data_IF_756992132215
#
_entry.id   IF_756992132215
#
_cell.length_a   1.000
_cell.length_b   1.000
_cell.length_c   1.000
_cell.angle_alpha   90.00
_cell.angle_beta   90.00
_cell.angle_gamma   90.00
#
_symmetry.space_group_name_H-M   'P 1'
#
loop_
_entity.id
_entity.type
_entity.pdbx_description
1 polymer ?
#
# COMPACT_ATOMS: atom_id res chain seq x y z
N UNK A 1 -11.67 -60.76 37.70
CA UNK A 1 -10.97 -59.61 36.84
C UNK A 1 -11.95 -59.23 35.68
N UNK A 2 -12.40 -57.98 35.67
CA UNK A 2 -12.87 -56.84 34.88
C UNK A 2 -12.97 -55.77 34.96
N UNK A 3 -11.53 -54.94 34.10
CA UNK A 3 -11.49 -54.10 33.16
C UNK A 3 -12.09 -52.32 33.73
N UNK A 4 -11.49 -51.84 34.12
CA UNK A 4 -11.54 -50.27 34.31
C UNK A 4 -11.48 -49.80 32.67
N UNK A 5 -12.35 -48.89 32.41
CA UNK A 5 -12.01 -48.32 31.14
C UNK A 5 -12.16 -46.35 31.87
N UNK A 6 -10.76 -46.55 31.57
CA UNK A 6 -10.42 -45.10 31.39
C UNK A 6 -11.34 -43.92 30.49
N UNK A 7 -11.56 -43.44 30.61
CA UNK A 7 -11.95 -42.52 29.21
C UNK A 7 -11.15 -41.33 28.62
N UNK A 8 -10.50 -41.59 27.05
CA UNK A 8 -9.60 -40.52 26.85
C UNK A 8 -10.41 -38.70 26.47
N UNK A 9 -9.56 -38.14 27.85
CA UNK A 9 -9.91 -36.91 27.11
C UNK A 9 -9.07 -36.23 25.94
N UNK A 10 -9.66 -36.21 24.92
CA UNK A 10 -9.39 -35.23 23.59
C UNK A 10 -9.62 -33.87 23.76
N UNK A 11 -8.36 -33.66 24.42
CA UNK A 11 -8.06 -31.73 24.18
C UNK A 11 -8.08 -31.56 22.62
N UNK A 12 -9.08 -30.66 22.62
CA UNK A 12 -9.56 -30.24 21.04
C UNK A 12 -8.13 -28.95 21.49
N UNK A 13 -7.19 -28.71 20.91
CA UNK A 13 -6.20 -27.36 21.13
C UNK A 13 -6.91 -26.58 19.87
N UNK A 14 -7.77 -25.64 20.46
CA UNK A 14 -8.31 -24.84 19.28
C UNK A 14 -6.77 -23.71 18.67
N UNK A 15 -6.55 -23.99 17.69
CA UNK A 15 -5.25 -23.10 17.32
C UNK A 15 -6.33 -22.13 16.53
N UNK A 16 -6.00 -21.13 17.37
CA UNK A 16 -6.19 -19.50 17.31
C UNK A 16 -5.64 -18.71 15.82
N UNK A 17 -5.95 -19.01 14.73
CA UNK A 17 -4.77 -18.43 13.74
C UNK A 17 -5.63 -16.73 13.65
N UNK A 18 -4.88 -16.23 14.46
CA UNK A 18 -5.59 -14.73 14.17
C UNK A 18 -5.24 -14.00 12.84
N UNK A 19 -6.41 -14.27 12.44
CA UNK A 19 -6.70 -13.70 11.49
C UNK A 19 -6.55 -12.25 11.03
N UNK A 20 -5.00 -12.12 10.70
CA UNK A 20 -4.95 -10.59 10.48
C UNK A 20 -5.55 -10.19 9.60
N UNK A 21 -6.33 -8.46 10.27
CA UNK A 21 -7.32 -7.87 9.49
C UNK A 21 -6.41 -7.47 8.29
N UNK A 22 -7.05 -7.60 7.08
CA UNK A 22 -6.65 -6.97 5.96
C UNK A 22 -6.94 -5.90 5.85
N UNK A 23 -5.59 -4.68 6.13
CA UNK A 23 -5.24 -3.60 6.15
C UNK A 23 -6.58 -2.64 5.86
N UNK A 24 -7.39 -1.99 5.89
CA UNK A 24 -8.08 -1.30 5.69
C UNK A 24 -7.66 0.19 4.70
N UNK A 25 -6.72 -0.35 3.71
CA UNK A 25 -5.67 1.11 3.04
C UNK A 25 -6.54 0.68 1.57
N UNK A 26 -7.92 1.02 1.70
CA UNK A 26 -8.90 1.53 0.77
C UNK A 26 -9.14 3.74 0.81
N UNK A 27 -8.04 3.91 1.49
CA UNK A 27 -8.68 5.37 1.36
C UNK A 27 -6.61 6.27 1.43
N UNK A 28 -6.43 7.14 0.57
CA UNK A 28 -5.42 8.01 0.48
C UNK A 28 -5.37 8.49 2.29
N UNK A 29 -6.26 8.70 2.66
CA UNK A 29 -6.05 8.94 4.22
C UNK A 29 -5.04 8.44 5.39
N UNK A 30 -4.59 7.23 4.81
CA UNK A 30 -3.30 6.67 5.24
C UNK A 30 -1.90 7.10 5.60
N UNK A 31 -2.23 8.14 4.71
CA UNK A 31 -0.33 8.79 4.31
C UNK A 31 -0.67 9.92 4.31
N UNK A 32 0.20 10.53 5.06
CA UNK A 32 0.49 12.62 5.41
C UNK A 32 0.98 13.03 3.99
N UNK A 33 -0.12 12.58 2.34
CA UNK A 33 -0.27 13.41 1.15
C UNK A 33 0.22 15.11 1.57
N UNK A 34 0.87 15.90 0.76
CA UNK A 34 1.24 17.36 1.38
C UNK A 34 2.65 17.48 1.98
N UNK A 35 2.69 16.52 3.05
CA UNK A 35 3.16 17.29 4.35
C UNK A 35 4.78 17.18 3.33
N UNK A 36 5.69 17.51 4.29
CA UNK A 36 7.19 18.35 3.93
C UNK A 36 8.11 16.69 4.34
N UNK A 37 8.70 16.73 3.47
CA UNK A 37 9.91 15.59 3.54
C UNK A 37 10.51 15.75 5.02
N UNK A 38 10.71 16.21 5.97
CA UNK A 38 11.41 16.53 6.91
C UNK A 38 10.57 15.56 8.09
N UNK A 39 9.04 16.17 7.88
CA UNK A 39 8.08 15.74 8.95
C UNK A 39 7.63 14.35 8.49
N UNK A 40 7.90 14.18 7.62
CA UNK A 40 7.39 12.36 6.62
C UNK A 40 8.70 11.98 7.29
N UNK A 41 9.72 12.30 7.21
CA UNK A 41 11.00 11.09 7.55
C UNK A 41 11.09 11.36 8.97
N UNK A 42 10.82 12.31 9.62
CA UNK A 42 10.96 11.87 10.92
C UNK A 42 9.75 10.84 11.58
N UNK A 43 8.68 11.07 11.16
CA UNK A 43 8.06 9.68 11.37
C UNK A 43 8.38 8.55 10.88
N UNK A 44 9.09 8.13 9.65
CA UNK A 44 9.45 7.17 8.92
C UNK A 44 10.53 6.76 9.53
N UNK A 45 11.58 7.00 10.32
CA UNK A 45 12.48 7.09 11.04
C UNK A 45 12.34 6.19 12.35
N UNK A 46 11.06 6.46 12.96
CA UNK A 46 10.40 5.72 13.74
C UNK A 46 9.72 4.91 13.61
N UNK A 47 8.93 4.64 12.27
CA UNK A 47 8.15 3.31 12.06
C UNK A 47 8.85 2.23 11.51
N UNK A 48 9.96 2.57 10.64
CA UNK A 48 10.58 1.88 9.63
C UNK A 48 11.58 1.22 10.29
N UNK A 49 12.42 -0.04 10.06
CA UNK A 49 13.69 -0.83 10.64
C UNK A 49 14.68 -0.16 9.92
N UNK A 50 14.55 0.51 8.85
CA UNK A 50 15.19 1.06 7.98
C UNK A 50 15.14 2.20 7.06
N UNK A 51 15.70 3.38 6.65
CA UNK A 51 15.20 4.74 5.71
C UNK A 51 16.42 4.56 5.33
N UNK A 52 16.00 5.17 3.50
CA UNK A 52 17.22 5.51 2.93
C UNK A 52 16.80 6.61 1.79
N UNK A 53 17.56 7.98 1.81
CA UNK A 53 17.37 8.74 1.44
C UNK A 53 17.45 8.85 -0.22
N UNK A 54 17.01 9.03 -1.23
CA UNK A 54 17.81 8.96 -2.50
C UNK A 54 17.09 10.63 -3.18
N UNK A 55 18.24 11.94 -3.14
CA UNK A 55 17.84 13.23 -3.81
C UNK A 55 18.50 13.35 -5.18
N UNK A 56 17.94 14.31 -5.59
CA UNK A 56 18.55 14.70 -7.20
C UNK A 56 17.88 13.63 -8.17
N UNK A 57 16.60 13.01 -7.93
CA UNK A 57 16.48 12.68 -8.97
C UNK A 57 16.27 13.09 -9.93
N UNK A 58 15.75 12.35 -11.05
CA UNK A 58 15.23 12.99 -12.40
C UNK A 58 13.46 13.16 -12.06
N UNK A 59 12.77 14.33 -12.46
CA UNK A 59 11.92 14.84 -12.28
C UNK A 59 10.71 13.76 -13.16
N UNK A 60 10.03 12.66 -12.61
CA UNK A 60 9.21 11.67 -13.46
C UNK A 60 7.82 12.13 -12.97
N UNK A 61 7.87 12.36 -11.54
CA UNK A 61 5.87 12.61 -11.44
C UNK A 61 6.05 14.51 -11.99
N UNK A 62 4.70 14.22 -12.58
CA UNK A 62 4.25 15.24 -13.24
C UNK A 62 3.69 16.60 -12.49
N UNK A 63 3.97 16.45 -10.63
CA UNK A 63 3.81 17.51 -10.20
C UNK A 63 4.98 17.92 -9.68
N UNK A 64 6.39 17.78 -9.88
CA UNK A 64 7.70 18.25 -9.14
C UNK A 64 8.58 18.88 -10.15
N UNK A 65 8.14 20.47 -9.72
CA UNK A 65 8.84 21.37 -10.88
C UNK A 65 10.29 21.63 -11.12
N UNK A 66 11.05 21.35 -9.63
CA UNK A 66 11.97 22.34 -9.16
C UNK A 66 12.72 21.10 -9.00
N UNK A 67 12.64 19.84 -7.92
CA UNK A 67 13.07 18.12 -7.58
C UNK A 67 12.04 17.35 -7.02
N UNK A 68 13.24 16.17 -7.32
CA UNK A 68 12.55 14.68 -6.99
C UNK A 68 13.52 14.22 -6.05
N UNK A 69 12.32 13.89 -4.56
CA UNK A 69 13.41 12.89 -3.61
C UNK A 69 12.12 11.59 -3.35
N UNK A 70 13.14 10.43 -3.40
CA UNK A 70 12.36 9.27 -2.89
C UNK A 70 12.93 8.76 -1.25
N UNK A 71 12.25 8.56 -0.47
CA UNK A 71 12.67 7.55 0.55
C UNK A 71 12.11 6.52 0.50
N UNK A 72 13.11 5.04 0.68
CA UNK A 72 12.62 4.31 0.80
C UNK A 72 12.69 3.67 2.34
N UNK A 73 11.42 3.18 2.62
CA UNK A 73 11.21 2.52 4.00
C UNK A 73 10.89 1.08 4.12
N UNK A 74 11.88 0.50 4.97
CA UNK A 74 11.64 -1.12 5.07
C UNK A 74 10.67 -1.45 6.36
N UNK A 75 9.94 -2.57 6.07
CA UNK A 75 8.56 -2.92 6.70
C UNK A 75 8.39 -1.70 8.02
N UNK A 76 7.69 -0.83 7.63
CA UNK A 76 6.76 -0.32 8.10
C UNK A 76 5.74 -0.74 8.65
N UNK A 77 6.20 -0.15 10.06
CA UNK A 77 5.09 -1.12 10.90
C UNK A 77 3.33 -0.83 10.76
N UNK A 78 3.20 0.72 10.47
CA UNK A 78 1.41 0.61 10.33
C UNK A 78 1.16 -0.25 9.42
N UNK A 79 1.89 -0.61 8.52
CA UNK A 79 1.34 -2.00 7.25
C UNK A 79 1.29 -3.11 7.93
N UNK A 80 2.01 -3.52 8.85
CA UNK A 80 2.02 -4.75 9.05
C UNK A 80 2.27 -6.05 8.60
N UNK A 81 3.45 -5.35 7.56
CA UNK A 81 3.78 -6.33 7.02
C UNK A 81 4.77 -6.36 6.59
N UNK A 82 5.89 -7.46 6.35
CA UNK A 82 7.20 -6.95 6.16
C UNK A 82 7.29 -6.77 4.44
N UNK A 83 8.23 -5.93 3.76
CA UNK A 83 8.30 -4.86 2.59
C UNK A 83 9.28 -3.76 2.62
N UNK A 84 9.05 -3.41 1.43
CA UNK A 84 9.53 -1.51 1.19
C UNK A 84 8.59 -1.07 0.77
N UNK A 85 8.02 0.16 1.33
CA UNK A 85 7.64 1.16 0.60
C UNK A 85 8.37 2.67 0.09
N UNK A 86 7.95 2.70 -0.61
CA UNK A 86 9.10 3.91 -1.48
C UNK A 86 8.00 5.32 -1.10
N UNK A 87 8.52 6.40 -0.79
CA UNK A 87 7.77 7.52 -0.64
C UNK A 87 8.41 8.65 -1.45
N UNK A 88 7.88 9.36 -2.38
CA UNK A 88 8.47 10.20 -3.34
C UNK A 88 7.43 11.46 -3.12
N UNK A 89 8.53 12.34 -2.79
CA UNK A 89 7.97 13.44 -2.65
C UNK A 89 8.76 14.81 -4.01
N UNK A 90 7.98 15.85 -4.21
CA UNK A 90 7.70 16.05 -5.60
C UNK A 90 7.64 17.79 -4.54
N UNK A 91 8.79 18.89 -5.27
CA UNK A 91 8.95 19.64 -4.79
C UNK A 91 8.95 19.85 -2.70
N UNK A 92 9.53 19.14 -2.30
CA UNK A 92 9.55 18.66 -1.07
C UNK A 92 7.98 18.26 -0.54
N UNK A 93 6.91 18.27 -1.51
CA UNK A 93 6.01 17.45 -0.69
C UNK A 93 5.55 16.03 -1.41
N UNK A 94 5.11 15.36 0.00
CA UNK A 94 5.03 13.80 -0.80
C UNK A 94 3.50 13.88 -1.19
N UNK A 95 3.93 13.33 -2.35
CA UNK A 95 2.84 13.21 -3.40
C UNK A 95 2.75 11.44 -4.35
N UNK A 96 3.50 10.71 -4.07
CA UNK A 96 3.48 8.93 -4.07
C UNK A 96 3.80 8.29 -2.93
N UNK A 97 2.91 7.39 -2.55
CA UNK A 97 3.81 6.35 -1.75
C UNK A 97 3.13 4.78 -2.76
N UNK A 98 4.37 3.94 -2.99
CA UNK A 98 4.45 2.80 -3.29
C UNK A 98 4.34 1.60 -2.27
N UNK A 99 4.15 0.47 -2.17
CA UNK A 99 4.04 -0.44 -1.52
C UNK A 99 3.68 -1.57 -1.98
N UNK A 100 5.08 -2.98 -1.78
CA UNK A 100 5.28 -3.64 -2.38
C UNK A 100 4.77 -4.42 -1.86
N UNK A 101 4.03 -5.20 -2.13
CA UNK A 101 2.97 -6.51 -1.59
C UNK A 101 2.87 -7.95 -2.30
N UNK A 102 2.83 -8.52 -1.73
CA UNK A 102 2.27 -9.87 -2.20
C UNK A 102 1.30 -9.89 -3.13
N UNK A 103 0.93 -10.85 -4.59
CA UNK A 103 -0.02 -10.95 -5.20
C UNK A 103 -1.58 -10.79 -4.63
N UNK A 104 -1.45 -12.06 -3.32
CA UNK A 104 -2.11 -12.69 -2.83
C UNK A 104 -3.15 -11.27 -2.07
N UNK A 105 -2.00 -11.04 -1.70
CA UNK A 105 -2.84 -9.22 -0.62
C UNK A 105 -3.60 -8.43 -1.80
N UNK A 106 -3.28 -7.78 -3.01
CA UNK A 106 -3.29 -7.19 -3.73
C UNK A 106 -4.76 -8.21 -3.97
N UNK A 107 -4.97 -9.38 -4.47
CA UNK A 107 -6.48 -10.29 -5.22
C UNK A 107 -7.13 -10.33 -3.59
N UNK A 108 -6.96 -10.15 -2.45
CA UNK A 108 -7.78 -10.59 -1.64
C UNK A 108 -8.25 -8.80 -1.49
N UNK A 109 -7.80 -8.26 -1.57
CA UNK A 109 -7.90 -6.48 -1.43
C UNK A 109 -9.46 -6.18 -2.27
N UNK A 110 -8.71 -6.53 -3.60
CA UNK A 110 -9.71 -6.18 -5.05
C UNK A 110 -10.95 -7.37 -4.92
N UNK A 111 -10.96 -8.22 -4.29
CA UNK A 111 -12.15 -9.18 -3.74
C UNK A 111 -13.05 -8.22 -2.76
N UNK A 112 -12.35 -8.26 -1.79
CA UNK A 112 -12.77 -7.03 -0.78
C UNK A 112 -13.43 -5.91 -1.14
N UNK A 113 -13.17 -5.25 -1.69
CA UNK A 113 -13.39 -3.70 -2.60
C UNK A 113 -14.53 -3.83 -3.44
N UNK A 114 -14.30 -5.40 -4.37
CA UNK A 114 -15.60 -6.08 -5.16
C UNK A 114 -17.11 -6.55 -4.55
N UNK A 115 -16.41 -7.07 -3.25
CA UNK A 115 -18.07 -7.28 -2.60
C UNK A 115 -18.60 -6.00 -2.13
N UNK A 116 -17.44 -5.39 -1.77
CA UNK A 116 -18.49 -3.38 -0.89
C UNK A 116 -18.95 -2.54 -2.60
N UNK A 117 -19.21 -2.94 -3.21
CA UNK A 117 -19.96 -2.68 -4.35
C UNK A 117 -18.62 -1.19 -4.98
N UNK A 118 -17.57 -1.86 -4.50
CA UNK A 118 -16.13 -0.63 -5.48
C UNK A 118 -15.70 -1.13 -6.17
N UNK A 119 -15.53 -0.70 -7.65
CA UNK A 119 -15.18 -0.79 -8.64
C UNK A 119 -13.79 -0.22 -8.77
N UNK A 120 -12.98 -0.52 -9.63
CA UNK A 120 -11.52 0.21 -10.43
C UNK A 120 -12.68 1.67 -11.44
N UNK A 121 -12.17 2.64 -11.36
CA UNK A 121 -12.43 3.72 -12.56
C UNK A 121 -12.02 3.77 -13.73
N UNK A 122 -10.97 2.95 -13.69
CA UNK A 122 -10.11 2.27 -14.94
C UNK A 122 -9.38 1.11 -14.50
N UNK A 123 -9.16 0.05 -15.71
CA UNK A 123 -8.82 -1.01 -15.47
C UNK A 123 -8.02 -1.13 -17.03
N UNK A 124 -6.24 -1.31 -16.60
CA UNK A 124 -5.07 -1.51 -17.66
C UNK A 124 -5.62 -3.07 -17.96
N UNK A 125 -6.17 -4.08 -18.07
CA UNK A 125 -6.35 -5.33 -18.34
C UNK A 125 -5.08 -6.23 -16.74
N UNK A 126 -3.85 -6.93 -17.45
CA UNK A 126 -3.15 -7.48 -16.31
C UNK A 126 -1.99 -6.02 -16.21
N UNK A 127 -1.90 -4.88 -16.32
CA UNK A 127 -0.74 -3.97 -15.92
C UNK A 127 -0.96 -3.40 -14.97
N UNK A 128 -2.32 -2.67 -14.43
CA UNK A 128 -2.71 -2.16 -13.07
C UNK A 128 -4.57 -1.91 -13.23
N UNK A 129 -4.85 -1.22 -12.01
CA UNK A 129 -6.52 -1.14 -11.85
C UNK A 129 -5.94 0.56 -10.88
N UNK A 130 -7.06 1.26 -11.29
CA UNK A 130 -6.94 2.71 -10.87
C UNK A 130 -8.40 3.14 -9.93
N UNK A 131 -8.17 3.22 -8.60
CA UNK A 131 -9.39 4.06 -7.68
C UNK A 131 -9.27 5.28 -7.67
N UNK A 132 -9.25 5.96 -9.04
CA UNK A 132 -8.51 7.28 -9.19
C UNK A 132 -9.05 8.55 -8.36
N UNK A 133 -10.45 8.80 -8.12
CA UNK A 133 -11.62 9.16 -7.21
C UNK A 133 -10.99 9.00 -5.43
N UNK A 134 -10.45 7.88 -5.44
CA UNK A 134 -9.99 7.56 -3.69
C UNK A 134 -8.54 7.58 -3.70
N UNK A 135 -7.69 8.43 -4.80
CA UNK A 135 -6.55 8.04 -4.68
C UNK A 135 -5.61 7.19 -4.18
N UNK A 136 -5.69 5.79 -4.57
CA UNK A 136 -5.09 4.58 -4.88
C UNK A 136 -5.67 3.95 -6.03
N UNK A 137 -4.42 2.28 -6.62
CA UNK A 137 -4.22 1.96 -7.82
C UNK A 137 -3.72 0.66 -7.36
N UNK A 138 -3.83 -0.39 -8.11
CA UNK A 138 -3.01 -1.64 -7.94
C UNK A 138 -1.85 -1.36 -9.11
N UNK A 139 -0.76 -1.86 -8.84
CA UNK A 139 0.14 -2.38 -10.14
C UNK A 139 0.27 -3.72 -9.90
N UNK A 140 0.27 -4.60 -10.89
CA UNK A 140 0.69 -6.15 -11.25
C UNK A 140 1.96 -6.61 -11.19
N UNK A 141 2.82 -5.55 -11.92
CA UNK A 141 4.55 -6.07 -12.34
C UNK A 141 5.50 -4.72 -12.17
N UNK A 142 5.95 -4.58 -11.03
CA UNK A 142 6.01 -5.66 -9.96
C UNK A 142 4.65 -5.00 -8.93
N UNK A 143 4.67 -6.02 -8.15
CA UNK A 143 2.87 -6.17 -7.24
C UNK A 143 3.24 -5.06 -6.32
N UNK A 144 2.28 -4.16 -6.54
CA UNK A 144 2.13 -3.03 -5.24
C UNK A 144 1.05 -2.61 -5.11
N UNK A 145 0.82 -2.20 -4.27
CA UNK A 145 -0.19 -0.94 -3.92
C UNK A 145 -0.27 0.85 -4.18
N UNK A 146 -0.01 1.62 -5.19
CA UNK A 146 -0.31 2.84 -5.33
C UNK A 146 -1.47 3.94 -4.49
N UNK A 147 -0.62 4.84 -3.80
CA UNK A 147 -1.25 5.80 -3.31
C UNK A 147 -0.95 6.62 -3.45
N UNK A 148 -1.73 8.26 -3.89
CA UNK A 148 -1.28 9.27 -4.20
C UNK A 148 -2.30 10.06 -3.86
N UNK A 149 -1.39 11.68 -4.18
CA UNK A 149 -1.83 12.94 -3.66
C UNK A 149 -2.90 13.62 -4.59
N UNK A 150 -3.87 14.30 -3.99
CA UNK A 150 -4.68 14.81 -4.74
C UNK A 150 -4.45 15.61 -6.25
N UNK A 151 -3.26 16.47 -5.59
CA UNK A 151 -2.74 16.81 -6.72
C UNK A 151 -2.20 16.15 -8.14
N UNK A 152 -2.21 14.96 -7.76
CA UNK A 152 -1.86 13.82 -8.98
C UNK A 152 -3.09 13.54 -9.81
N UNK A 153 -4.33 13.41 -8.67
CA UNK A 153 -5.28 12.76 -9.88
C UNK A 153 -5.42 13.70 -11.16
N UNK A 154 -5.56 15.14 -11.39
CA UNK A 154 -5.77 15.39 -12.92
C UNK A 154 -4.79 15.09 -13.78
N UNK A 155 -4.04 14.31 -13.47
CA UNK A 155 -2.24 14.20 -14.23
C UNK A 155 -2.73 12.77 -14.68
N UNK A 156 -3.00 12.05 -13.75
CA UNK A 156 -3.54 10.41 -13.85
C UNK A 156 -4.96 10.48 -14.74
N UNK A 157 -5.91 10.91 -14.58
CA UNK A 157 -7.24 10.99 -15.41
C UNK A 157 -6.66 11.64 -16.87
N UNK A 158 -6.11 12.24 -17.48
CA UNK A 158 -5.51 12.52 -18.21
C UNK A 158 -4.71 11.62 -18.71
N UNK A 159 -3.97 10.85 -18.57
CA UNK A 159 -3.17 9.89 -18.67
C UNK A 159 -4.38 8.52 -18.70
N UNK A 160 -4.64 7.95 -18.03
CA UNK A 160 -5.50 6.92 -18.11
C UNK A 160 -6.22 7.12 -19.44
N UNK A 161 -7.24 8.31 -19.39
CA UNK A 161 -8.12 8.65 -21.10
C UNK A 161 -7.50 8.43 -22.24
N UNK A 162 -6.11 8.58 -22.63
CA UNK A 162 -5.39 8.04 -23.47
C UNK A 162 -4.91 6.78 -23.12
N UNK A 163 -5.61 5.61 -22.49
CA UNK A 163 -4.66 4.63 -22.38
C UNK A 163 -5.95 3.39 -22.63
N UNK A 164 -7.13 4.16 -22.26
CA UNK A 164 -8.44 3.34 -22.60
C UNK A 164 -9.34 3.74 -23.86
#
# INVERSE_FOLDING_TARGET
MRKAILPFLFSLLAVNHAVANPLTITENTFFPFGQKLSAVLTHLETHCTSVSVKRNLDLEVPTATESQTQVDCKNYAPLKHDGLSEWVFADDSLDIVWVLSPMAHLQHTKATLTQQGISADYSMGNMADFYLERGFGFRYQPTEYLYFSDRLKPFYKQWLEHQS
#
